data_IF_255950721960
#
_entry.id   IF_255950721960
#
_cell.length_a   1.000
_cell.length_b   1.000
_cell.length_c   1.000
_cell.angle_alpha   90.00
_cell.angle_beta   90.00
_cell.angle_gamma   90.00
#
_symmetry.space_group_name_H-M   'P 1'
#
loop_
_entity.id
_entity.type
_entity.pdbx_description
1 polymer ?
#
# COMPACT_ATOMS: atom_id res chain seq x y z
N UNK A 1 -17.60 -15.62 49.44
CA UNK A 1 -17.58 -14.42 48.34
C UNK A 1 -16.56 -14.16 48.20
N UNK A 2 -15.36 -14.47 46.58
CA UNK A 2 -14.12 -14.36 46.56
C UNK A 2 -13.85 -13.38 45.65
N UNK A 3 -13.76 -12.56 45.64
CA UNK A 3 -13.28 -11.46 44.40
C UNK A 3 -11.63 -12.14 43.98
N UNK A 4 -11.19 -11.65 42.51
CA UNK A 4 -10.16 -12.04 42.06
C UNK A 4 -9.24 -10.82 42.18
N UNK A 5 -8.36 -10.66 42.46
CA UNK A 5 -6.93 -9.44 42.28
C UNK A 5 -6.39 -9.82 41.43
N UNK A 6 -6.17 -9.22 40.35
CA UNK A 6 -5.54 -9.29 39.32
C UNK A 6 -3.74 -9.66 39.40
N UNK A 7 -3.33 -10.53 38.79
CA UNK A 7 -1.90 -11.28 39.33
C UNK A 7 -0.79 -10.37 37.88
N UNK A 8 0.43 -9.68 38.52
CA UNK A 8 1.32 -9.21 37.66
C UNK A 8 2.00 -9.70 36.55
N UNK A 9 2.48 -8.74 35.88
CA UNK A 9 3.81 -8.65 34.98
C UNK A 9 4.58 -9.76 35.37
N UNK A 10 4.61 -10.34 33.83
CA UNK A 10 5.93 -11.59 33.53
C UNK A 10 7.21 -10.04 33.16
N UNK A 11 8.40 -10.03 33.60
CA UNK A 11 9.22 -9.61 32.91
C UNK A 11 10.25 -10.79 32.17
N UNK A 12 9.93 -11.28 31.02
CA UNK A 12 11.04 -12.33 30.30
C UNK A 12 11.79 -11.78 29.83
N UNK A 13 13.37 -11.58 30.33
CA UNK A 13 14.50 -11.78 29.94
C UNK A 13 14.68 -12.82 28.82
N UNK A 14 14.94 -12.23 27.34
CA UNK A 14 15.87 -13.56 26.41
C UNK A 14 17.39 -12.72 26.06
N UNK A 15 18.38 -13.42 26.92
CA UNK A 15 19.68 -13.40 26.13
C UNK A 15 20.52 -13.13 25.52
N UNK A 16 21.10 -12.22 25.34
CA UNK A 16 22.35 -12.36 24.13
C UNK A 16 22.40 -12.73 23.34
N UNK A 17 22.31 -11.60 22.34
CA UNK A 17 23.33 -11.81 21.00
C UNK A 17 23.71 -9.96 21.18
N UNK A 18 25.14 -10.06 21.17
CA UNK A 18 26.03 -8.55 20.58
C UNK A 18 25.71 -8.50 19.27
N UNK A 19 24.24 -7.89 19.40
CA UNK A 19 24.49 -6.44 17.97
C UNK A 19 25.04 -5.68 17.59
N UNK A 20 26.50 -6.02 17.15
CA UNK A 20 27.43 -5.00 16.78
C UNK A 20 27.55 -5.06 15.23
N UNK A 21 27.64 -4.19 14.35
CA UNK A 21 27.15 -4.32 12.92
C UNK A 21 25.92 -4.35 12.80
N UNK A 22 24.73 -3.02 13.06
CA UNK A 22 24.24 -2.09 12.07
C UNK A 22 24.52 -1.24 12.23
N UNK A 23 26.03 -0.47 11.89
CA UNK A 23 25.87 1.47 12.02
C UNK A 23 23.85 1.52 11.55
N UNK A 24 23.28 2.10 12.30
CA UNK A 24 22.31 2.54 12.52
C UNK A 24 22.49 3.86 11.92
N UNK A 25 21.69 3.60 10.39
CA UNK A 25 21.12 4.29 9.49
C UNK A 25 20.12 4.72 10.21
N UNK A 26 19.73 5.08 11.44
CA UNK A 26 18.24 5.44 11.68
C UNK A 26 18.34 7.08 11.87
N UNK A 27 18.41 6.95 10.09
CA UNK A 27 17.67 8.19 9.82
C UNK A 27 15.98 7.89 10.04
N UNK A 28 15.64 8.37 11.52
CA UNK A 28 14.18 8.97 11.51
C UNK A 28 14.20 10.05 10.09
N UNK A 29 13.66 9.49 9.15
CA UNK A 29 12.75 10.61 7.89
C UNK A 29 12.33 11.95 8.89
N UNK A 30 13.18 12.67 9.32
CA UNK A 30 12.90 13.37 9.49
C UNK A 30 12.31 14.76 8.72
N UNK A 31 11.14 14.54 7.80
CA UNK A 31 10.97 15.26 6.74
C UNK A 31 10.20 16.62 7.57
N UNK A 32 11.67 17.32 7.52
CA UNK A 32 12.04 18.95 8.03
C UNK A 32 12.36 19.50 6.65
N UNK A 33 11.01 20.26 5.94
CA UNK A 33 11.30 21.31 4.13
C UNK A 33 12.05 22.25 5.07
N UNK A 34 13.55 22.08 5.95
CA UNK A 34 14.20 23.01 6.00
C UNK A 34 15.51 22.39 5.25
N UNK A 35 15.80 22.83 3.98
CA UNK A 35 17.14 22.36 3.81
C UNK A 35 18.28 23.09 4.12
N UNK A 36 18.62 22.78 5.32
CA UNK A 36 19.65 22.92 6.76
C UNK A 36 20.97 23.26 5.70
N UNK A 37 21.21 24.15 4.73
CA UNK A 37 22.50 24.45 4.53
C UNK A 37 23.35 24.12 5.10
N UNK A 38 24.06 23.00 5.55
CA UNK A 38 24.93 22.59 6.43
C UNK A 38 26.66 24.12 6.03
N UNK A 39 27.47 24.49 6.70
CA UNK A 39 28.28 25.26 6.69
C UNK A 39 29.42 25.22 5.48
N UNK A 40 28.57 25.70 4.19
CA UNK A 40 29.46 25.64 3.16
C UNK A 40 30.13 26.57 2.92
N UNK A 41 31.49 26.76 2.83
CA UNK A 41 32.08 28.18 2.25
C UNK A 41 31.35 28.83 1.20
N UNK A 42 31.00 29.90 1.20
CA UNK A 42 30.76 31.00 -0.04
C UNK A 42 31.00 30.57 -1.33
N UNK A 43 32.21 30.32 -1.55
CA UNK A 43 33.00 30.06 -2.45
C UNK A 43 32.70 28.48 -3.52
N UNK A 44 31.85 27.67 -2.11
CA UNK A 44 31.59 26.07 -2.55
C UNK A 44 30.28 26.19 -3.41
N UNK A 45 29.57 27.32 -2.66
CA UNK A 45 28.00 27.40 -2.59
C UNK A 45 28.10 28.26 -3.97
N UNK A 46 28.54 29.51 -4.26
CA UNK A 46 28.64 29.83 -5.63
C UNK A 46 29.48 29.26 -7.04
N UNK A 47 30.19 28.46 -6.87
CA UNK A 47 30.30 27.21 -7.85
C UNK A 47 29.39 26.54 -7.71
N UNK A 48 28.18 25.48 -6.70
CA UNK A 48 27.49 25.02 -7.44
C UNK A 48 26.46 25.33 -7.82
N UNK A 49 26.17 26.64 -7.36
CA UNK A 49 24.83 27.33 -8.11
C UNK A 49 25.59 27.38 -9.96
N UNK A 50 26.54 27.98 -9.43
CA UNK A 50 27.14 28.27 -11.88
C UNK A 50 26.70 27.02 -12.07
N UNK A 51 27.57 25.54 -11.40
CA UNK A 51 27.35 24.13 -11.60
C UNK A 51 25.39 24.17 -11.85
N UNK A 52 24.38 25.09 -11.82
CA UNK A 52 23.27 24.36 -11.59
C UNK A 52 22.99 23.79 -10.54
N UNK A 53 24.12 22.68 -9.96
CA UNK A 53 24.03 21.14 -8.83
C UNK A 53 22.68 21.14 -8.74
N UNK A 54 21.36 21.97 -8.36
CA UNK A 54 20.18 21.60 -7.61
C UNK A 54 19.38 20.74 -9.13
N UNK A 55 19.85 22.11 -10.54
CA UNK A 55 18.95 20.83 -11.25
C UNK A 55 19.30 19.81 -11.69
N UNK A 56 20.30 19.59 -11.95
CA UNK A 56 21.10 18.04 -12.23
C UNK A 56 20.66 17.51 -11.02
N UNK A 57 20.92 17.30 -9.68
CA UNK A 57 20.23 16.65 -8.81
C UNK A 57 18.78 16.26 -9.04
N UNK A 58 17.63 17.28 -8.95
CA UNK A 58 16.70 16.97 -9.66
C UNK A 58 16.72 16.23 -10.90
N UNK A 59 17.23 16.34 -11.82
CA UNK A 59 17.11 15.72 -13.06
C UNK A 59 17.83 13.97 -13.09
N UNK A 60 18.42 14.10 -12.10
CA UNK A 60 18.80 12.20 -11.96
C UNK A 60 18.02 11.76 -10.89
N UNK A 61 17.61 12.44 -10.16
CA UNK A 61 16.43 11.98 -9.27
C UNK A 61 15.72 11.50 -9.53
N UNK A 62 15.02 12.04 -10.90
CA UNK A 62 13.98 11.79 -11.75
C UNK A 62 13.54 10.20 -12.36
N UNK A 63 14.76 9.60 -12.56
CA UNK A 63 14.86 8.46 -13.11
C UNK A 63 14.36 7.67 -11.98
N UNK A 64 14.94 7.81 -10.01
CA UNK A 64 14.69 7.12 -9.47
C UNK A 64 12.37 6.73 -9.59
N UNK A 65 12.53 5.45 -9.47
CA UNK A 65 11.09 4.98 -9.98
C UNK A 65 9.88 5.26 -8.75
N UNK A 66 10.57 5.84 -7.51
CA UNK A 66 9.32 5.89 -6.24
C UNK A 66 10.09 6.82 -5.59
N UNK A 67 8.69 7.70 -5.10
CA UNK A 67 8.98 8.64 -4.63
C UNK A 67 10.01 9.38 -3.76
N UNK A 68 9.96 7.81 -2.57
CA UNK A 68 11.08 8.01 -1.07
C UNK A 68 12.65 8.05 -2.24
N UNK A 69 12.51 6.87 -3.28
CA UNK A 69 13.91 7.15 -3.75
C UNK A 69 14.48 8.30 -4.45
N UNK A 70 13.82 9.02 -5.39
CA UNK A 70 13.53 9.95 -5.31
C UNK A 70 14.37 11.01 -4.34
N UNK A 71 13.40 11.56 -3.51
CA UNK A 71 14.08 12.14 -1.91
C UNK A 71 15.44 11.94 -1.50
N UNK A 72 15.35 10.71 -1.13
CA UNK A 72 16.72 10.03 -0.65
C UNK A 72 17.85 10.41 -2.33
N UNK A 73 17.62 9.93 -3.04
CA UNK A 73 18.67 10.18 -4.13
C UNK A 73 19.17 11.97 -4.43
N UNK A 74 18.40 12.81 -4.15
CA UNK A 74 18.39 13.93 -4.08
C UNK A 74 18.86 14.45 -2.22
N UNK A 75 19.08 14.16 -1.85
CA UNK A 75 19.31 14.37 -0.44
C UNK A 75 20.99 13.81 -0.33
N UNK A 76 21.10 12.33 -1.40
CA UNK A 76 22.48 11.69 -1.35
C UNK A 76 23.35 12.75 -2.17
N UNK A 77 22.99 13.04 -3.23
CA UNK A 77 24.17 14.04 -3.96
C UNK A 77 23.96 15.10 -3.88
N UNK A 78 23.18 15.85 -2.50
CA UNK A 78 23.63 16.59 -1.68
C UNK A 78 24.43 17.14 -0.78
N UNK A 79 24.77 15.74 -0.32
CA UNK A 79 25.55 15.12 0.26
C UNK A 79 27.17 15.10 -0.31
N UNK A 80 27.97 16.69 0.52
CA UNK A 80 29.10 16.76 -0.45
C UNK A 80 30.46 16.74 0.62
N UNK A 81 30.20 15.85 1.78
CA UNK A 81 30.84 15.41 2.70
C UNK A 81 31.65 14.00 2.46
N UNK A 82 30.96 13.36 1.68
CA UNK A 82 31.24 11.70 1.37
C UNK A 82 32.86 11.67 1.46
N UNK A 83 32.83 10.53 2.02
CA UNK A 83 34.13 10.12 2.32
C UNK A 83 34.58 8.99 0.90
N UNK A 84 36.12 8.89 0.47
CA UNK A 84 36.64 7.19 -0.59
C UNK A 84 35.89 6.13 -0.15
N UNK A 85 35.75 6.00 1.06
CA UNK A 85 35.05 4.67 1.63
C UNK A 85 33.78 4.22 0.86
N UNK A 86 33.30 5.49 1.69
CA UNK A 86 31.71 5.57 1.02
C UNK A 86 31.18 5.19 -0.20
N UNK A 87 32.34 6.36 -1.16
CA UNK A 87 32.24 6.07 -2.61
C UNK A 87 31.83 4.66 -2.65
N UNK A 88 33.12 4.35 -2.69
CA UNK A 88 33.40 2.96 -3.27
C UNK A 88 32.27 1.59 -2.65
N UNK A 89 31.95 2.07 -1.33
CA UNK A 89 30.34 1.08 -0.85
C UNK A 89 29.19 1.47 -1.80
N UNK A 90 29.01 2.66 -2.45
CA UNK A 90 27.98 2.90 -3.08
C UNK A 90 28.26 2.63 -4.47
N UNK A 91 29.22 2.34 -5.00
CA UNK A 91 29.96 1.56 -6.44
C UNK A 91 29.78 0.03 -6.43
N UNK A 92 30.26 -0.25 -5.07
CA UNK A 92 30.06 -1.82 -4.98
C UNK A 92 28.28 -2.19 -4.55
N UNK A 93 27.55 -1.28 -4.31
CA UNK A 93 25.94 -1.76 -4.11
C UNK A 93 25.37 -1.46 -5.87
N UNK A 94 25.98 -0.37 -6.50
CA UNK A 94 25.48 0.35 -7.98
C UNK A 94 26.04 -0.87 -8.73
N UNK A 95 27.37 -1.63 -8.48
CA UNK A 95 27.54 -2.75 -9.56
C UNK A 95 26.61 -3.80 -9.16
N UNK A 96 26.71 -4.00 -7.83
CA UNK A 96 25.44 -5.59 -7.57
C UNK A 96 24.22 -5.54 -8.38
N UNK A 97 23.48 -3.98 -7.93
CA UNK A 97 22.06 -3.69 -8.39
C UNK A 97 22.06 -4.04 -9.87
N UNK A 98 23.30 -3.46 -10.83
CA UNK A 98 23.25 -3.42 -12.45
C UNK A 98 23.65 -5.16 -12.22
N UNK A 99 23.92 -6.13 -11.97
CA UNK A 99 24.08 -7.54 -12.03
C UNK A 99 22.67 -8.49 -11.65
N UNK A 100 22.18 -7.76 -10.48
CA UNK A 100 20.84 -8.25 -10.35
C UNK A 100 20.11 -8.24 -11.11
N UNK A 101 19.86 -6.79 -11.37
CA UNK A 101 18.62 -5.84 -13.07
C UNK A 101 19.10 -7.14 -14.29
N UNK A 102 20.09 -7.17 -13.98
CA UNK A 102 20.26 -7.99 -15.78
C UNK A 102 20.04 -9.47 -15.26
N UNK A 103 20.26 -10.10 -14.43
CA UNK A 103 19.67 -11.39 -14.05
C UNK A 103 18.03 -12.03 -14.29
N UNK A 104 18.08 -12.69 -15.01
CA UNK A 104 16.75 -13.05 -15.20
C UNK A 104 15.18 -13.61 -13.78
N UNK A 105 16.03 -13.58 -12.66
CA UNK A 105 15.28 -14.12 -11.95
C UNK A 105 14.78 -12.64 -11.04
N UNK A 106 15.55 -11.89 -11.26
CA UNK A 106 14.99 -10.62 -10.40
C UNK A 106 13.94 -9.60 -10.90
N UNK A 107 13.10 -9.31 -10.43
CA UNK A 107 12.01 -8.04 -10.51
C UNK A 107 12.24 -6.82 -10.05
N UNK A 108 13.13 -6.15 -10.08
CA UNK A 108 13.73 -4.52 -8.92
C UNK A 108 12.74 -3.48 -9.30
N UNK A 109 11.57 -3.94 -9.61
CA UNK A 109 10.71 -2.83 -9.56
C UNK A 109 9.39 -2.75 -8.52
N UNK A 110 9.57 -1.78 -7.50
CA UNK A 110 9.01 -1.33 -6.78
C UNK A 110 7.69 -0.51 -6.75
N UNK A 111 7.57 0.27 -8.19
CA UNK A 111 6.74 1.11 -8.98
C UNK A 111 4.91 0.54 -8.60
N UNK A 112 4.57 -0.57 -8.76
CA UNK A 112 3.26 -0.60 -8.17
C UNK A 112 3.30 -0.62 -6.40
N UNK A 113 4.06 -0.34 -5.44
CA UNK A 113 4.05 -0.39 -4.53
C UNK A 113 3.90 1.15 -4.14
N UNK A 114 2.50 1.91 -3.32
CA UNK A 114 2.41 3.13 -2.67
C UNK A 114 3.67 3.32 -1.42
N UNK A 115 4.45 3.64 -1.21
CA UNK A 115 5.67 3.86 -0.36
C UNK A 115 4.85 4.83 0.40
N UNK A 116 4.24 5.85 0.02
CA UNK A 116 3.05 6.87 1.06
C UNK A 116 2.35 6.13 1.56
N UNK A 117 1.56 5.57 0.99
CA UNK A 117 0.88 4.63 2.01
C UNK A 117 0.87 3.90 3.12
N UNK A 118 2.11 2.78 2.55
CA UNK A 118 3.31 2.12 3.53
C UNK A 118 3.80 3.32 4.63
N UNK A 119 4.21 4.28 4.26
CA UNK A 119 4.99 5.17 5.70
C UNK A 119 3.63 5.45 6.58
N UNK A 120 2.41 5.74 6.21
CA UNK A 120 1.12 6.58 7.02
C UNK A 120 1.22 4.88 7.58
N UNK A 121 0.94 3.75 7.49
CA UNK A 121 0.63 2.38 8.06
C UNK A 121 1.37 2.00 8.86
N UNK A 122 2.74 2.45 8.41
CA UNK A 122 3.85 2.10 9.53
C UNK A 122 3.69 3.24 11.15
N UNK A 123 3.28 4.88 10.60
CA UNK A 123 2.99 6.03 11.74
C UNK A 123 1.71 5.43 12.41
N UNK A 124 0.95 5.09 11.61
CA UNK A 124 -0.51 4.71 12.16
C UNK A 124 -0.46 3.52 13.35
N UNK A 125 0.33 2.38 12.91
CA UNK A 125 0.60 1.55 13.73
C UNK A 125 1.74 1.49 14.88
N UNK A 126 2.71 2.53 14.74
CA UNK A 126 3.31 2.96 16.05
C UNK A 126 2.83 3.53 16.79
N UNK A 127 1.15 4.61 16.66
CA UNK A 127 0.61 5.39 17.32
C UNK A 127 -0.71 4.43 18.16
N UNK A 128 -0.64 3.00 17.50
CA UNK A 128 -1.76 2.60 18.03
C UNK A 128 -2.78 2.46 17.29
N UNK A 129 -3.00 3.37 16.23
CA UNK A 129 -4.27 3.28 15.56
C UNK A 129 -4.35 2.82 14.11
N UNK A 130 -5.72 2.59 13.76
CA UNK A 130 -6.34 1.27 13.09
C UNK A 130 -5.88 2.18 11.77
N UNK A 131 -5.29 0.84 10.78
CA UNK A 131 -5.01 0.99 9.62
C UNK A 131 -6.04 0.84 8.52
N UNK A 132 -6.15 1.91 7.27
CA UNK A 132 -6.93 2.12 6.43
C UNK A 132 -7.15 0.75 5.77
N UNK A 133 -7.93 0.28 4.43
CA UNK A 133 -7.69 -0.45 3.50
C UNK A 133 -6.44 -0.37 2.57
N UNK A 134 -6.78 1.26 2.06
CA UNK A 134 -5.78 1.46 1.19
C UNK A 134 -3.80 0.97 1.93
N UNK A 135 -3.73 1.57 3.18
CA UNK A 135 -2.48 1.00 3.90
C UNK A 135 -2.66 -0.05 4.18
N UNK A 136 -2.86 -1.13 4.28
CA UNK A 136 -3.21 -2.91 4.53
C UNK A 136 -2.58 -3.35 3.38
N UNK A 137 -3.69 -2.71 2.01
CA UNK A 137 -3.09 -3.07 0.82
C UNK A 137 -1.67 -2.84 0.51
N UNK A 138 -1.75 -1.49 0.74
CA UNK A 138 -0.16 -1.11 0.44
C UNK A 138 1.08 -1.61 1.15
N UNK A 139 1.04 -2.14 2.14
CA UNK A 139 1.90 -2.89 3.13
C UNK A 139 1.84 -4.08 2.38
N UNK A 140 0.98 -4.96 2.28
CA UNK A 140 0.78 -6.38 1.61
C UNK A 140 1.70 -6.29 0.30
N UNK A 141 1.35 -5.81 -0.53
CA UNK A 141 2.19 -5.42 -1.39
C UNK A 141 3.81 -5.38 -1.47
N UNK A 142 4.13 -4.25 -0.24
CA UNK A 142 5.45 -4.23 -0.33
C UNK A 142 5.78 -5.75 0.33
N UNK A 143 5.52 -6.50 1.42
CA UNK A 143 5.81 -7.53 2.00
C UNK A 143 5.50 -8.58 1.17
N UNK A 144 5.26 -8.36 0.18
CA UNK A 144 4.94 -9.75 -1.04
C UNK A 144 5.72 -9.33 -1.90
N UNK A 145 6.32 -8.39 -2.43
CA UNK A 145 7.66 -7.35 -3.01
C UNK A 145 8.72 -8.11 -2.30
N UNK A 146 9.01 -8.06 -1.10
CA UNK A 146 10.24 -8.35 -0.57
C UNK A 146 10.61 -9.86 -0.07
N UNK A 147 9.12 -10.80 -0.25
CA UNK A 147 9.31 -12.14 -0.40
C UNK A 147 9.66 -12.67 -1.05
N UNK A 148 9.19 -12.31 -2.96
CA UNK A 148 9.37 -12.26 -4.03
C UNK A 148 11.09 -12.22 -4.14
N UNK A 149 11.76 -11.09 -3.76
CA UNK A 149 12.78 -10.89 -3.72
C UNK A 149 13.74 -11.65 -3.33
N UNK A 150 13.41 -12.17 -1.90
CA UNK A 150 14.15 -13.45 -0.74
C UNK A 150 14.18 -14.60 -2.16
N UNK A 151 12.65 -14.97 -2.87
CA UNK A 151 12.85 -16.35 -3.36
C UNK A 151 13.62 -16.29 -4.51
N UNK A 152 14.01 -14.73 -4.92
CA UNK A 152 14.44 -15.29 -6.60
C UNK A 152 15.97 -14.68 -5.90
N UNK A 153 16.37 -14.39 -5.30
CA UNK A 153 17.93 -14.91 -4.41
C UNK A 153 18.12 -16.12 -4.03
N UNK A 154 17.61 -16.45 -3.10
CA UNK A 154 17.38 -18.19 -2.78
C UNK A 154 17.38 -18.93 -4.27
N UNK A 155 17.23 -18.70 -5.54
CA UNK A 155 16.79 -19.13 -6.67
C UNK A 155 17.84 -19.39 -7.25
N UNK A 156 18.51 -18.05 -7.34
CA UNK A 156 19.86 -17.87 -8.22
C UNK A 156 21.48 -18.28 -7.03
N UNK A 157 20.98 -18.31 -5.76
CA UNK A 157 21.99 -19.28 -5.31
C UNK A 157 21.96 -20.54 -5.71
N UNK A 158 20.62 -21.02 -5.63
CA UNK A 158 20.65 -22.58 -6.04
C UNK A 158 21.50 -22.92 -7.49
N UNK A 159 21.25 -21.87 -8.74
CA UNK A 159 21.57 -21.92 -9.63
C UNK A 159 22.87 -21.87 -9.65
N UNK A 160 23.52 -20.93 -9.24
CA UNK A 160 24.94 -20.94 -9.10
C UNK A 160 24.82 -20.39 -7.80
N UNK A 161 26.10 -20.96 -6.78
CA UNK A 161 26.27 -20.35 -5.68
C UNK A 161 27.33 -19.04 -5.73
N UNK A 162 27.75 -18.64 -6.59
CA UNK A 162 28.95 -17.74 -6.58
C UNK A 162 28.13 -16.10 -6.94
N UNK A 163 26.55 -16.57 -7.58
CA UNK A 163 25.58 -15.25 -7.37
C UNK A 163 25.58 -14.85 -5.96
N UNK A 164 25.50 -15.39 -4.66
CA UNK A 164 25.47 -14.73 -3.47
C UNK A 164 26.48 -13.31 -3.34
N UNK A 165 28.18 -13.76 -3.51
CA UNK A 165 29.00 -13.04 -3.45
C UNK A 165 28.76 -11.89 -4.98
N UNK A 166 28.89 -12.21 -6.12
CA UNK A 166 28.18 -11.33 -6.85
C UNK A 166 27.65 -10.24 -6.65
N UNK A 167 26.58 -10.97 -6.24
CA UNK A 167 25.43 -9.84 -5.67
C UNK A 167 25.33 -8.65 -4.02
N UNK A 168 26.81 -8.85 -3.78
CA UNK A 168 27.12 -8.27 -2.44
C UNK A 168 27.34 -6.83 -3.09
N UNK A 169 26.83 -6.22 -1.80
CA UNK A 169 26.78 -6.43 -0.33
C UNK A 169 25.05 -6.31 -0.42
N UNK A 170 24.51 -6.40 -1.59
CA UNK A 170 22.71 -6.12 -1.76
C UNK A 170 22.25 -8.07 -1.20
N UNK A 171 22.68 -8.83 -1.49
CA UNK A 171 22.37 -10.30 -1.19
C UNK A 171 22.15 -10.48 -0.13
N UNK A 172 23.37 -9.77 0.98
CA UNK A 172 23.22 -9.44 2.63
C UNK A 172 21.82 -8.79 3.11
N UNK A 173 22.12 -7.61 2.19
CA UNK A 173 21.06 -7.05 2.76
C UNK A 173 19.18 -7.22 2.28
N UNK A 174 19.03 -8.29 1.52
CA UNK A 174 17.94 -8.87 1.47
C UNK A 174 17.72 -10.04 2.28
N UNK A 175 18.94 -11.00 2.25
CA UNK A 175 18.88 -11.69 3.59
C UNK A 175 18.25 -11.15 4.76
N UNK A 176 18.52 -10.37 5.14
CA UNK A 176 18.12 -9.57 6.71
C UNK A 176 16.96 -8.93 6.54
N UNK A 177 16.37 -8.86 5.20
CA UNK A 177 14.96 -8.61 5.76
C UNK A 177 14.17 -9.37 6.21
N UNK A 178 13.06 -8.67 7.45
CA UNK A 178 11.92 -9.69 8.14
C UNK A 178 10.57 -9.79 7.26
N UNK A 179 10.14 -11.01 6.61
CA UNK A 179 8.79 -10.80 6.45
C UNK A 179 7.74 -12.07 7.22
N UNK A 180 6.59 -10.88 7.79
CA UNK A 180 5.95 -11.56 8.68
C UNK A 180 4.87 -12.33 7.87
N UNK A 181 4.82 -13.35 7.31
CA UNK A 181 3.69 -13.70 6.81
C UNK A 181 2.29 -14.36 7.19
N UNK A 182 2.38 -14.00 8.61
CA UNK A 182 0.82 -13.70 9.57
C UNK A 182 0.26 -12.66 9.26
N UNK A 183 1.14 -11.69 9.03
CA UNK A 183 0.42 -10.62 8.44
C UNK A 183 -0.04 -10.40 7.20
N UNK A 184 0.59 -10.83 6.27
CA UNK A 184 -0.14 -10.98 5.20
C UNK A 184 -1.04 -12.34 5.05
N UNK A 185 -0.83 -12.70 5.90
CA UNK A 185 -2.69 -13.53 5.68
C UNK A 185 -3.70 -13.61 6.34
N UNK A 186 -3.22 -12.13 6.93
CA UNK A 186 -3.79 -11.62 7.99
C UNK A 186 -4.97 -10.50 7.22
N UNK A 187 -3.85 -9.60 6.39
CA UNK A 187 -4.75 -8.67 5.14
C UNK A 187 -5.65 -9.19 4.57
N UNK A 188 -4.63 -10.59 3.70
CA UNK A 188 -5.82 -11.16 3.05
C UNK A 188 -7.36 -11.79 3.41
N UNK A 189 -6.84 -12.19 4.25
CA UNK A 189 -8.56 -12.79 5.32
C UNK A 189 -9.66 -11.55 5.30
N UNK A 190 -8.82 -10.48 5.57
CA UNK A 190 -10.12 -9.08 6.26
C UNK A 190 -9.98 -8.32 4.58
N UNK A 191 -9.33 -7.76 3.79
CA UNK A 191 -9.19 -7.17 2.70
C UNK A 191 -9.13 -8.08 1.17
N UNK A 192 -10.59 -7.60 0.58
CA UNK A 192 -10.45 -7.71 -0.97
C UNK A 192 -9.87 -7.33 -1.99
N UNK A 193 -9.80 -7.69 -2.93
CA UNK A 193 -8.47 -6.92 -4.09
C UNK A 193 -9.00 -5.51 -4.53
N UNK A 194 -10.33 -5.73 -4.03
CA UNK A 194 -10.92 -4.11 -4.83
C UNK A 194 -10.51 -2.83 -3.55
N UNK A 195 -10.20 -3.46 -2.58
CA UNK A 195 -9.97 -2.56 -1.24
C UNK A 195 -11.37 -2.48 -0.40
N UNK A 196 -12.25 -3.55 -0.47
CA UNK A 196 -13.05 -3.77 0.56
C UNK A 196 -12.73 -4.34 1.86
N UNK A 197 -13.48 -4.34 2.49
CA UNK A 197 -13.56 -5.70 3.55
C UNK A 197 -14.44 -6.51 3.51
N UNK A 198 -13.83 -7.46 3.54
CA UNK A 198 -14.38 -9.42 3.57
C UNK A 198 -15.77 -9.40 4.41
N UNK A 199 -16.44 -10.26 4.08
CA UNK A 199 -17.28 -10.98 4.87
C UNK A 199 -16.65 -11.77 6.19
N UNK A 200 -15.42 -12.25 5.93
CA UNK A 200 -14.85 -12.58 6.60
C UNK A 200 -14.14 -12.14 8.03
N UNK A 201 -13.80 -10.80 7.68
CA UNK A 201 -13.14 -10.28 8.45
C UNK A 201 -14.09 -10.03 10.12
N UNK A 202 -15.54 -10.11 10.25
CA UNK A 202 -15.86 -10.40 11.45
C UNK A 202 -17.60 -10.88 11.06
N UNK A 203 -17.66 -12.11 12.13
CA UNK A 203 -19.09 -12.42 12.11
C UNK A 203 -20.76 -11.71 11.99
N UNK A 204 -19.97 -10.23 12.53
CA UNK A 204 -20.90 -9.20 12.90
C UNK A 204 -21.60 -8.63 11.48
N UNK A 205 -20.27 -8.23 11.08
CA UNK A 205 -20.08 -7.68 9.46
C UNK A 205 -20.62 -8.34 8.65
N UNK A 206 -20.53 -9.67 8.53
CA UNK A 206 -21.30 -10.91 7.71
C UNK A 206 -23.15 -10.40 8.15
N UNK A 207 -23.60 -10.85 9.40
CA UNK A 207 -24.83 -10.88 9.55
C UNK A 207 -24.98 -9.96 9.14
N UNK A 208 -24.47 -8.55 9.84
CA UNK A 208 -25.76 -7.05 9.25
C UNK A 208 -25.69 -7.26 7.64
N UNK A 209 -24.61 -7.92 6.68
CA UNK A 209 -24.65 -7.36 5.07
C UNK A 209 -25.77 -8.48 5.01
N UNK A 210 -26.13 -9.68 5.28
CA UNK A 210 -26.86 -10.81 5.17
C UNK A 210 -28.08 -10.56 5.56
N UNK A 211 -28.26 -9.35 6.31
CA UNK A 211 -29.43 -8.52 6.96
C UNK A 211 -30.22 -7.86 5.55
N UNK A 212 -28.73 -6.98 5.45
CA UNK A 212 -29.52 -6.12 4.15
C UNK A 212 -29.99 -7.07 2.62
N UNK A 213 -29.23 -7.98 2.61
CA UNK A 213 -29.22 -8.76 1.13
C UNK A 213 -30.46 -9.36 1.44
N UNK A 214 -30.87 -9.54 2.56
CA UNK A 214 -31.96 -10.53 3.02
C UNK A 214 -33.60 -9.21 2.83
N UNK A 215 -33.38 -8.01 3.36
CA UNK A 215 -34.33 -6.96 2.84
C UNK A 215 -34.30 -6.74 1.94
N UNK A 216 -33.52 -6.60 0.79
CA UNK A 216 -33.28 -6.15 -0.36
C UNK A 216 -33.90 -7.29 -1.39
N UNK A 217 -33.87 -8.48 -1.62
CA UNK A 217 -34.30 -9.38 -2.02
C UNK A 217 -36.20 -9.17 -1.70
N UNK A 218 -36.15 -9.17 0.28
CA UNK A 218 -37.72 -8.99 0.30
C UNK A 218 -38.44 -7.67 -0.83
N UNK A 219 -37.61 -6.76 -0.84
CA UNK A 219 -38.38 -5.44 -1.60
C UNK A 219 -38.41 -5.73 -2.96
N UNK A 220 -37.40 -6.53 -3.57
CA UNK A 220 -38.16 -6.27 -5.03
C UNK A 220 -38.34 -7.29 -5.21
N UNK A 221 -38.63 -8.89 -4.51
CA UNK A 221 -39.83 -9.53 -4.59
C UNK A 221 -41.21 -9.05 -4.31
N UNK A 222 -41.42 -8.06 -3.77
CA UNK A 222 -42.24 -7.22 -3.26
C UNK A 222 -42.78 -6.41 -4.41
N UNK A 223 -41.45 -5.71 -5.45
CA UNK A 223 -41.55 -4.79 -6.55
C UNK A 223 -42.49 -5.73 -7.86
N UNK A 224 -41.82 -6.77 -7.73
CA UNK A 224 -41.84 -7.92 -9.07
C UNK A 224 -43.47 -8.44 -8.70
N UNK A 225 -43.98 -8.73 -7.77
CA UNK A 225 -45.29 -8.94 -7.10
C UNK A 225 -46.44 -8.01 -7.53
N UNK A 226 -45.56 -6.51 -7.04
CA UNK A 226 -46.83 -5.44 -7.64
C UNK A 226 -46.75 -5.00 -9.22
N UNK A 227 -45.59 -5.24 -9.74
CA UNK A 227 -45.46 -5.46 -11.37
C UNK A 227 -46.48 -6.14 -12.10
N UNK A 228 -46.48 -7.32 -11.21
CA UNK A 228 -47.29 -8.87 -11.97
C UNK A 228 -48.79 -8.43 -11.66
N UNK A 229 -49.03 -7.90 -10.72
CA UNK A 229 -50.52 -8.06 -10.29
C UNK A 229 -51.53 -6.86 -10.90
N UNK A 230 -50.98 -5.85 -11.93
CA UNK A 230 -51.44 -4.95 -12.81
C UNK A 230 -51.32 -5.52 -14.23
N UNK A 231 -51.61 -6.81 -14.57
CA UNK A 231 -51.84 -7.15 -16.07
C UNK A 231 -52.59 -6.21 -16.85
N UNK A 232 -51.85 -5.72 -18.11
CA UNK A 232 -52.11 -5.45 -19.21
C UNK A 232 -50.57 -4.95 -20.41
N UNK A 233 -49.73 -3.99 -19.35
CA UNK A 233 -48.59 -4.14 -19.62
C UNK A 233 -47.27 -3.85 -18.63
N UNK A 234 -47.08 -5.21 -17.91
CA UNK A 234 -46.44 -5.93 -16.89
C UNK A 234 -44.78 -6.33 -18.20
N UNK A 235 -45.07 -6.52 -19.42
CA UNK A 235 -43.54 -6.43 -19.97
C UNK A 235 -43.19 -4.92 -19.93
N UNK A 236 -43.58 -4.03 -19.99
CA UNK A 236 -42.71 -2.68 -20.36
C UNK A 236 -42.61 -1.90 -18.85
N UNK A 237 -42.42 -2.72 -17.57
CA UNK A 237 -42.02 -1.82 -16.75
C UNK A 237 -41.04 -3.17 -15.69
N UNK A 238 -40.12 -2.21 -15.16
CA UNK A 238 -38.86 -2.81 -14.40
C UNK A 238 -38.83 -2.08 -13.23
N UNK A 239 -38.00 -2.82 -12.14
CA UNK A 239 -38.07 -2.22 -10.93
C UNK A 239 -36.57 -1.99 -11.25
N UNK A 240 -36.21 -0.29 -11.11
CA UNK A 240 -35.48 0.52 -10.47
C UNK A 240 -34.66 0.60 -9.37
N UNK A 241 -33.41 1.19 -8.99
CA UNK A 241 -32.94 1.99 -8.17
C UNK A 241 -33.01 3.41 -8.60
N UNK A 242 -33.56 4.85 -8.14
CA UNK A 242 -33.00 5.52 -8.48
C UNK A 242 -32.67 6.86 -7.30
N UNK A 243 -31.73 7.11 -6.93
CA UNK A 243 -31.20 8.03 -5.65
C UNK A 243 -31.38 7.09 -4.40
N UNK A 244 -30.80 5.93 -4.84
CA UNK A 244 -31.37 5.15 -3.37
C UNK A 244 -33.00 4.71 -3.26
N UNK A 245 -33.37 5.09 -4.05
CA UNK A 245 -35.06 4.71 -3.56
C UNK A 245 -35.47 3.68 -4.81
N UNK A 246 -35.97 2.48 -4.44
CA UNK A 246 -36.83 1.75 -5.25
C UNK A 246 -38.07 2.32 -6.05
N UNK A 247 -38.41 2.24 -7.24
CA UNK A 247 -38.76 3.04 -8.39
C UNK A 247 -39.05 1.79 -9.61
N UNK A 248 -40.12 2.08 -10.16
CA UNK A 248 -41.06 1.47 -11.24
C UNK A 248 -40.60 2.22 -12.41
N UNK A 249 -40.32 1.85 -13.21
CA UNK A 249 -39.61 2.15 -14.89
C UNK A 249 -40.97 2.01 -15.70
N UNK A 250 -41.67 2.57 -16.09
CA UNK A 250 -42.71 2.45 -17.10
C UNK A 250 -41.88 2.98 -18.50
N UNK A 251 -42.04 1.78 -19.53
CA UNK A 251 -41.08 2.46 -20.70
C UNK A 251 -42.22 3.27 -21.92
N UNK A 252 -43.62 3.61 -21.07
CA UNK A 252 -44.92 4.35 -21.75
C UNK A 252 -44.90 5.23 -20.65
N UNK A 253 -45.33 6.35 -21.42
CA UNK A 253 -46.00 7.80 -20.77
C UNK A 253 -47.30 8.13 -20.64
N UNK A 254 -47.85 6.28 -20.44
CA UNK A 254 -49.27 6.60 -19.99
C UNK A 254 -49.53 6.26 -18.59
N UNK A 255 -50.07 6.53 -17.50
CA UNK A 255 -50.77 7.07 -16.43
C UNK A 255 -50.73 5.27 -15.84
N UNK A 256 -50.20 4.91 -15.19
CA UNK A 256 -49.70 3.16 -14.93
C UNK A 256 -50.99 2.95 -13.67
N UNK A 257 -51.52 2.34 -13.35
CA UNK A 257 -52.54 1.94 -12.52
C UNK A 257 -52.12 2.49 -11.12
N UNK A 258 -50.45 2.67 -10.67
CA UNK A 258 -50.15 2.28 -9.47
C UNK A 258 -50.09 3.51 -8.78
N UNK A 259 -51.16 3.64 -8.00
CA UNK A 259 -51.36 4.57 -6.71
C UNK A 259 -49.22 4.89 -6.09
N UNK A 260 -48.96 6.12 -6.89
CA UNK A 260 -47.62 6.38 -5.85
C UNK A 260 -46.98 8.27 -6.51
N UNK A 261 -45.91 8.84 -6.22
CA UNK A 261 -45.45 9.70 -6.47
C UNK A 261 -44.26 9.23 -7.63
N UNK A 262 -44.57 9.90 -8.94
CA UNK A 262 -43.96 10.07 -10.08
C UNK A 262 -43.02 10.51 -9.65
N UNK A 263 -41.79 10.32 -10.14
CA UNK A 263 -40.54 10.47 -10.26
C UNK A 263 -40.06 11.41 -11.86
N UNK A 264 -40.57 11.84 -12.58
CA UNK A 264 -39.59 12.60 -13.89
C UNK A 264 -37.91 12.36 -14.00
N UNK A 265 -37.87 11.76 -14.52
CA UNK A 265 -36.49 11.50 -14.97
C UNK A 265 -35.60 12.45 -15.75
N UNK A 266 -35.54 13.51 -15.17
CA UNK A 266 -34.39 14.80 -16.23
C UNK A 266 -33.47 13.77 -17.16
N UNK A 267 -33.81 13.32 -18.30
CA UNK A 267 -33.10 13.48 -18.99
C UNK A 267 -31.58 14.48 -18.74
N UNK A 268 -30.36 14.49 -18.88
CA UNK A 268 -29.28 15.11 -18.78
C UNK A 268 -28.92 14.34 -20.20
N UNK A 269 -29.61 15.84 -20.74
CA UNK A 269 -29.31 16.07 -22.17
C UNK A 269 -27.57 16.29 -22.13
N UNK A 270 -26.93 15.83 -22.73
CA UNK A 270 -25.84 16.10 -22.76
C UNK A 270 -24.97 17.16 -23.59
#
# INVERSE_FOLDING_TARGET
MSMPVPLFAAVGTIHGCPINIIRRRNAYFKVSSSMDHHNLSKVKSNSLRVLEWDKLCHSVASFARTSLGRQATKAQLWSLDQTFQESLSLLQETNAAILMHNHDSFILDLTSVDLALVESAIKHARRGLPLDANEAMALLSLLQFVEALQLSLKAAIKQDSDWYKQFMPLSQMITQLVVNRSIIKLIQQVIDEDGSVKDSASSALKKARDQVRTLERKLHQLMDKLIRNETKEAALMVASSVDGRWCISSGTDQPTGFKGLLLSSLEVTA
#
